data_IF_458442247604
#
_entry.id   IF_458442247604
#
_cell.length_a   1.000
_cell.length_b   1.000
_cell.length_c   1.000
_cell.angle_alpha   90.00
_cell.angle_beta   90.00
_cell.angle_gamma   90.00
#
_symmetry.space_group_name_H-M   'P 1'
#
loop_
_entity.id
_entity.type
_entity.pdbx_description
1 polymer ?
#
# COMPACT_ATOMS: atom_id res chain seq x y z
N UNK A 1 -18.69 5.87 13.98
CA UNK A 1 -17.95 4.96 13.62
C UNK A 1 -18.08 5.39 12.45
N UNK A 2 -17.15 5.86 11.32
CA UNK A 2 -17.79 5.72 9.79
C UNK A 2 -17.91 4.55 9.29
N UNK A 3 -18.57 4.09 8.67
CA UNK A 3 -18.57 2.50 8.05
C UNK A 3 -18.47 3.31 6.91
N UNK A 4 -17.48 2.65 6.45
CA UNK A 4 -16.67 3.07 4.75
C UNK A 4 -16.19 1.78 4.59
N UNK A 5 -16.38 1.70 3.14
CA UNK A 5 -15.49 0.54 1.88
C UNK A 5 -14.26 1.30 1.85
N UNK A 6 -13.44 0.58 1.50
CA UNK A 6 -11.79 0.87 0.93
C UNK A 6 -11.92 -0.35 0.06
N UNK A 7 -11.86 0.41 -1.59
CA UNK A 7 -11.52 -0.46 -2.61
C UNK A 7 -9.93 0.14 -2.74
N UNK A 8 -9.36 -1.01 -3.43
CA UNK A 8 -7.83 -0.89 -4.23
C UNK A 8 -7.67 -1.89 -5.21
N UNK A 9 -7.06 -1.12 -6.67
CA UNK A 9 -6.82 -1.80 -7.68
C UNK A 9 -5.79 -1.36 -8.12
N UNK A 10 -5.06 -2.46 -8.27
CA UNK A 10 -3.33 -2.41 -8.51
C UNK A 10 -3.28 -3.02 -9.45
N UNK A 11 -2.36 -2.20 -10.60
CA UNK A 11 -2.55 -2.32 -12.35
C UNK A 11 -0.96 -2.51 -12.47
N UNK A 12 -0.59 -3.03 -13.43
CA UNK A 12 0.93 -2.50 -13.97
C UNK A 12 0.36 -0.88 -14.96
N UNK A 13 1.57 -0.13 -14.61
CA UNK A 13 1.27 0.96 -15.14
C UNK A 13 1.01 0.74 -17.25
N UNK A 14 2.28 0.07 -17.41
CA UNK A 14 2.19 -0.18 -18.84
C UNK A 14 0.90 -0.69 -19.28
N UNK A 15 -0.32 -1.33 -18.47
CA UNK A 15 -1.28 -1.99 -18.87
C UNK A 15 -2.24 -0.77 -18.82
N UNK A 16 -2.80 0.29 -18.15
CA UNK A 16 -3.40 0.70 -17.88
C UNK A 16 -3.34 2.60 -18.52
N UNK A 17 -4.25 3.19 -19.30
CA UNK A 17 -4.31 4.51 -20.29
C UNK A 17 -5.04 5.64 -19.29
N UNK A 18 -4.94 6.21 -20.04
CA UNK A 18 -6.19 7.87 -19.46
C UNK A 18 -7.76 7.44 -19.49
N UNK A 19 -8.17 6.81 -20.81
CA UNK A 19 -9.50 6.27 -20.40
C UNK A 19 -9.94 5.20 -19.24
N UNK A 20 -8.96 4.50 -19.22
CA UNK A 20 -9.61 3.42 -17.75
C UNK A 20 -9.00 4.24 -16.40
N UNK A 21 -8.28 5.32 -16.06
CA UNK A 21 -8.14 5.97 -14.93
C UNK A 21 -9.56 6.87 -15.08
N UNK A 22 -10.20 7.30 -16.08
CA UNK A 22 -11.19 8.01 -16.42
C UNK A 22 -12.60 7.65 -16.14
N UNK A 23 -12.62 6.18 -16.32
CA UNK A 23 -13.63 5.57 -16.41
C UNK A 23 -13.45 4.77 -14.71
N UNK A 24 -12.61 4.94 -14.05
CA UNK A 24 -12.46 4.77 -12.37
C UNK A 24 -13.38 6.02 -11.62
N UNK A 25 -12.36 7.05 -12.16
CA UNK A 25 -13.00 8.65 -11.68
C UNK A 25 -14.54 9.02 -12.06
N UNK A 26 -15.06 7.88 -12.84
CA UNK A 26 -16.51 8.26 -12.95
C UNK A 26 -16.92 7.75 -11.79
N UNK A 27 -16.61 7.09 -10.47
CA UNK A 27 -17.35 6.71 -9.55
C UNK A 27 -17.40 8.33 -8.73
N UNK A 28 -16.81 9.23 -8.74
CA UNK A 28 -16.92 10.55 -8.47
C UNK A 28 -18.35 11.22 -8.53
N UNK A 29 -19.36 10.46 -9.61
CA UNK A 29 -20.17 11.12 -9.51
C UNK A 29 -21.25 10.92 -8.88
N UNK A 30 -21.02 9.85 -8.25
CA UNK A 30 -21.77 9.01 -6.41
C UNK A 30 -21.77 10.12 -6.13
N UNK A 31 -20.75 11.07 -5.52
CA UNK A 31 -20.60 11.77 -4.35
C UNK A 31 -20.27 13.00 -5.00
N UNK A 32 -19.99 14.27 -3.97
CA UNK A 32 -19.80 16.05 -4.48
C UNK A 32 -18.39 16.11 -4.13
N UNK A 33 -17.55 16.05 -4.88
CA UNK A 33 -16.26 16.38 -4.26
C UNK A 33 -15.88 18.04 -4.31
N UNK A 34 -15.77 17.59 -3.31
CA UNK A 34 -14.89 19.54 -2.07
C UNK A 34 -13.78 19.73 -2.37
N UNK A 35 -12.83 18.94 -2.90
CA UNK A 35 -11.48 18.99 -2.46
C UNK A 35 -10.67 18.45 -3.08
N UNK A 36 -9.62 18.63 -4.12
CA UNK A 36 -9.09 18.15 -4.90
C UNK A 36 -7.13 18.59 -4.11
N UNK A 37 -6.37 17.70 -4.73
CA UNK A 37 -5.09 17.39 -4.27
C UNK A 37 -4.10 16.83 -5.59
N UNK A 38 -3.24 17.50 -6.36
CA UNK A 38 -2.28 16.56 -7.20
C UNK A 38 -1.22 17.31 -6.65
N UNK A 39 0.01 16.46 -7.57
CA UNK A 39 1.45 16.83 -7.41
C UNK A 39 1.71 18.04 -8.06
N UNK A 40 1.34 18.34 -9.56
CA UNK A 40 1.38 18.91 -10.38
C UNK A 40 0.42 20.55 -10.10
N UNK A 41 -0.82 20.31 -9.82
CA UNK A 41 -1.92 21.41 -9.92
C UNK A 41 -1.72 22.13 -8.91
N UNK A 42 -2.18 21.32 -7.61
CA UNK A 42 -2.02 22.05 -6.18
C UNK A 42 -0.52 22.11 -5.77
N UNK A 43 -0.14 21.84 -6.37
CA UNK A 43 1.82 21.75 -5.31
C UNK A 43 1.81 20.34 -4.34
N UNK A 44 0.78 19.80 -4.64
CA UNK A 44 0.52 18.45 -3.42
C UNK A 44 -0.39 19.24 -1.96
N UNK A 45 -1.21 19.85 -1.69
CA UNK A 45 -1.74 20.87 -0.85
C UNK A 45 -3.23 20.57 -1.74
N UNK A 46 -4.48 20.34 -0.23
CA UNK A 46 -6.06 20.65 -0.89
C UNK A 46 -6.03 21.87 -1.15
N UNK A 47 -7.03 21.44 -2.36
CA UNK A 47 -7.53 22.86 -3.12
C UNK A 47 -9.26 22.57 -3.53
N UNK A 48 -10.08 23.66 -3.31
CA UNK A 48 -11.31 23.21 -3.59
C UNK A 48 -11.17 22.87 -5.45
N UNK A 49 -12.25 21.43 -5.31
CA UNK A 49 -12.56 20.85 -6.27
C UNK A 49 -12.71 21.53 -8.20
N UNK A 50 -12.41 21.40 -8.75
CA UNK A 50 -13.06 22.28 -10.64
C UNK A 50 -12.75 21.15 -10.96
N UNK A 51 -14.01 20.88 -11.46
CA UNK A 51 -14.06 19.45 -12.19
C UNK A 51 -13.55 19.84 -13.86
N UNK A 52 -13.42 21.10 -14.15
CA UNK A 52 -12.77 21.67 -15.53
C UNK A 52 -11.56 21.67 -15.70
N UNK A 53 -10.83 22.05 -14.49
CA UNK A 53 -9.35 22.46 -14.42
C UNK A 53 -8.63 20.92 -13.72
N UNK A 54 -8.96 20.42 -13.03
CA UNK A 54 -8.73 18.79 -12.52
C UNK A 54 -8.72 17.86 -14.16
N UNK A 55 -9.17 17.97 -15.00
CA UNK A 55 -9.78 16.68 -16.11
C UNK A 55 -8.93 17.60 -16.92
N UNK A 56 -8.34 19.10 -17.30
CA UNK A 56 -7.73 19.63 -18.17
C UNK A 56 -6.27 19.17 -18.14
N UNK A 57 -5.72 19.09 -16.61
CA UNK A 57 -4.63 18.95 -16.26
C UNK A 57 -4.07 17.12 -15.62
N UNK A 58 -5.53 16.45 -15.96
CA UNK A 58 -5.48 14.84 -15.61
C UNK A 58 -3.96 14.44 -16.49
N UNK A 59 -3.46 14.23 -17.51
CA UNK A 59 -2.87 14.01 -18.11
C UNK A 59 -1.47 14.15 -17.98
N UNK A 60 -1.42 15.19 -17.65
CA UNK A 60 0.10 15.85 -17.14
C UNK A 60 0.25 15.18 -15.69
N UNK A 61 -0.64 15.66 -15.06
CA UNK A 61 -0.42 14.31 -13.55
C UNK A 61 0.14 12.84 -13.59
N UNK A 62 -0.47 12.40 -14.49
CA UNK A 62 -0.45 10.91 -14.74
C UNK A 62 1.05 10.61 -15.49
N UNK A 63 1.88 11.64 -16.09
CA UNK A 63 3.17 11.62 -16.63
C UNK A 63 4.23 12.17 -15.69
N UNK A 64 3.56 12.15 -14.55
CA UNK A 64 4.61 12.56 -13.26
C UNK A 64 5.28 10.85 -12.83
N UNK A 65 6.73 11.13 -12.83
CA UNK A 65 7.61 9.77 -12.30
C UNK A 65 6.65 9.48 -11.03
N UNK A 66 6.00 10.39 -9.96
CA UNK A 66 5.58 10.42 -8.76
C UNK A 66 4.40 10.78 -9.26
N UNK A 67 3.73 10.25 -9.52
CA UNK A 67 1.65 10.93 -9.52
C UNK A 67 1.26 10.58 -8.57
N UNK A 68 0.40 11.31 -7.46
CA UNK A 68 -0.17 11.34 -6.56
C UNK A 68 -1.77 12.16 -6.65
N UNK A 69 -3.20 11.53 -6.90
CA UNK A 69 -4.09 12.50 -7.39
C UNK A 69 -5.36 12.81 -6.23
N UNK A 70 -5.64 13.10 -5.80
CA UNK A 70 -7.09 12.59 -4.77
C UNK A 70 -8.04 13.78 -5.03
N UNK A 71 -8.95 13.50 -5.46
CA UNK A 71 -10.50 14.34 -5.43
C UNK A 71 -11.38 13.66 -4.23
N UNK A 72 -11.86 14.35 -2.93
CA UNK A 72 -12.75 14.32 -2.03
C UNK A 72 -13.89 14.82 -1.78
N UNK A 73 -14.88 14.17 -0.68
CA UNK A 73 -15.58 15.16 0.29
C UNK A 73 -15.62 14.85 1.69
N UNK A 74 -16.56 14.59 2.82
CA UNK A 74 -16.16 14.76 3.76
C UNK A 74 -15.59 13.41 4.31
N UNK A 75 -16.84 12.08 3.60
CA UNK A 75 -16.97 11.16 3.49
C UNK A 75 -16.30 10.50 2.16
N UNK A 76 -15.87 10.82 1.37
CA UNK A 76 -15.73 10.05 0.15
C UNK A 76 -14.28 10.46 -0.33
N UNK A 77 -13.68 9.76 -0.74
CA UNK A 77 -12.65 10.05 -1.30
C UNK A 77 -12.49 9.07 -2.64
N UNK A 78 -11.22 9.62 -4.07
CA UNK A 78 -11.21 8.69 -4.99
C UNK A 78 -9.70 8.92 -5.00
N UNK A 79 -8.38 8.16 -4.55
CA UNK A 79 -6.85 8.47 -5.05
C UNK A 79 -6.45 7.74 -6.34
N UNK A 80 -5.09 7.83 -6.60
CA UNK A 80 -4.71 7.33 -7.79
C UNK A 80 -2.97 7.59 -7.54
N UNK A 81 -1.88 6.44 -7.39
CA UNK A 81 -0.85 7.20 -7.29
C UNK A 81 0.10 5.83 -7.94
N UNK A 82 1.20 6.36 -8.12
CA UNK A 82 1.73 5.72 -8.84
C UNK A 82 2.61 5.06 -7.19
N UNK A 83 2.79 3.37 -7.26
CA UNK A 83 3.47 3.34 -5.93
C UNK A 83 4.90 4.06 -5.66
N UNK A 84 5.20 3.62 -4.38
CA UNK A 84 6.75 4.03 -4.40
C UNK A 84 7.66 3.26 -4.00
N UNK A 85 7.28 2.38 -3.55
CA UNK A 85 8.54 1.02 -3.70
C UNK A 85 8.47 0.05 -5.01
N UNK A 86 7.19 0.16 -5.70
CA UNK A 86 7.16 -0.76 -7.17
C UNK A 86 6.88 0.14 -8.15
N UNK A 87 7.45 1.22 -8.68
CA UNK A 87 7.14 2.03 -9.88
C UNK A 87 6.64 1.72 -10.88
N UNK A 88 6.66 -0.09 -11.23
CA UNK A 88 5.91 -0.26 -12.32
C UNK A 88 3.97 -0.48 -12.05
N UNK A 89 3.93 -0.28 -10.42
CA UNK A 89 2.33 -0.42 -10.63
C UNK A 89 2.09 0.94 -10.14
N UNK A 90 0.85 1.10 -10.50
CA UNK A 90 -0.02 2.28 -10.24
C UNK A 90 -1.73 1.71 -9.96
N UNK A 91 -2.15 2.11 -8.69
CA UNK A 91 -2.94 2.21 -7.46
C UNK A 91 -4.02 3.09 -7.97
N UNK A 92 -5.19 2.15 -8.22
CA UNK A 92 -6.43 3.29 -8.36
C UNK A 92 -7.49 2.76 -6.84
N UNK A 93 -7.40 3.81 -5.92
CA UNK A 93 -8.22 3.51 -4.79
C UNK A 93 -9.52 4.59 -4.58
N UNK A 94 -10.89 3.93 -3.54
CA UNK A 94 -11.79 4.58 -3.30
C UNK A 94 -12.31 4.62 -2.31
N UNK A 95 -12.43 5.16 -1.22
CA UNK A 95 -13.05 4.81 -0.12
C UNK A 95 -14.22 5.78 -0.25
N UNK A 96 -15.58 5.32 0.29
CA UNK A 96 -16.84 5.03 0.11
C UNK A 96 -17.58 5.47 1.01
N UNK A 97 -18.88 5.73 1.39
CA UNK A 97 -19.85 5.37 2.78
C UNK A 97 -20.25 4.56 2.14
N UNK A 98 -20.84 4.07 3.44
CA UNK A 98 -21.58 2.98 3.35
C UNK A 98 -23.22 3.22 2.12
N UNK A 99 -23.63 4.39 2.69
CA UNK A 99 -24.88 4.52 1.57
C UNK A 99 -24.43 4.64 0.27
N UNK A 100 -23.69 5.30 -0.09
CA UNK A 100 -22.82 5.11 -1.55
C UNK A 100 -22.62 3.99 -2.31
N UNK A 101 -21.81 3.12 -1.23
CA UNK A 101 -21.11 1.96 -1.89
C UNK A 101 -22.44 1.05 -2.25
N UNK A 102 -23.15 0.75 -0.32
CA UNK A 102 -24.16 -0.06 -1.10
C UNK A 102 -25.06 -0.14 -2.62
N UNK A 103 -25.59 1.43 -2.60
CA UNK A 103 -26.22 1.50 -4.08
C UNK A 103 -25.64 1.44 -5.26
N UNK A 104 -23.98 1.55 -5.23
CA UNK A 104 -23.66 1.61 -6.34
C UNK A 104 -22.53 0.55 -6.29
N UNK A 105 -22.45 -0.57 -5.55
CA UNK A 105 -21.31 -1.64 -5.44
C UNK A 105 -21.41 -2.88 -6.83
N UNK A 106 -22.32 -2.97 -7.36
CA UNK A 106 -22.58 -3.54 -8.41
C UNK A 106 -21.70 -3.37 -10.14
N UNK A 107 -21.93 -1.86 -10.07
CA UNK A 107 -21.12 -1.14 -11.12
C UNK A 107 -19.78 -1.34 -10.57
N UNK A 108 -19.09 -0.75 -9.62
CA UNK A 108 -18.08 -0.64 -9.16
C UNK A 108 -17.25 -2.03 -9.73
N UNK A 109 -18.21 -3.00 -9.42
CA UNK A 109 -17.52 -4.70 -9.24
C UNK A 109 -18.08 -5.25 -10.58
N UNK A 110 -18.52 -4.48 -11.25
CA UNK A 110 -18.86 -4.82 -13.27
C UNK A 110 -17.53 -4.07 -13.39
N UNK A 111 -17.18 -3.04 -13.27
CA UNK A 111 -15.78 -2.00 -13.66
C UNK A 111 -14.48 -2.70 -13.31
N UNK A 112 -14.50 -3.31 -12.11
CA UNK A 112 -13.06 -4.38 -11.83
C UNK A 112 -13.17 -5.61 -12.42
N UNK A 113 -13.84 -6.21 -12.41
CA UNK A 113 -14.46 -7.46 -13.50
C UNK A 113 -13.89 -7.16 -14.59
N UNK A 114 -14.64 -5.50 -15.23
CA UNK A 114 -13.73 -5.86 -16.73
C UNK A 114 -12.32 -5.36 -17.08
N UNK A 115 -11.98 -4.63 -15.80
CA UNK A 115 -10.49 -3.89 -15.65
C UNK A 115 -9.63 -5.69 -15.86
N UNK A 116 -9.89 -6.38 -15.15
CA UNK A 116 -9.38 -8.29 -14.40
C UNK A 116 -9.49 -8.63 -15.89
N UNK A 117 -10.34 -8.73 -16.46
CA UNK A 117 -10.79 -9.85 -17.67
C UNK A 117 -10.13 -9.11 -18.86
N UNK A 118 -9.70 -8.12 -18.99
CA UNK A 118 -8.75 -7.40 -20.20
C UNK A 118 -7.40 -7.68 -19.28
N UNK A 119 -7.08 -8.29 -18.74
CA UNK A 119 -5.52 -8.83 -17.95
C UNK A 119 -4.94 -7.52 -17.62
N UNK A 120 -5.01 -6.35 -17.36
CA UNK A 120 -5.02 -4.77 -17.12
C UNK A 120 -4.62 -5.14 -15.03
N UNK A 121 -5.36 -6.11 -14.31
CA UNK A 121 -5.26 -5.54 -12.72
C UNK A 121 -4.82 -7.11 -12.35
N UNK A 122 -2.97 -6.59 -11.45
CA UNK A 122 -2.52 -7.47 -10.93
C UNK A 122 -3.32 -8.28 -10.01
N UNK A 123 -3.94 -7.13 -9.03
CA UNK A 123 -4.63 -7.57 -7.70
C UNK A 123 -5.44 -6.01 -7.28
N UNK A 124 -6.45 -7.45 -6.46
CA UNK A 124 -7.76 -5.81 -6.02
C UNK A 124 -8.16 -6.61 -4.78
N UNK A 125 -8.93 -5.38 -3.80
CA UNK A 125 -9.37 -5.96 -2.86
C UNK A 125 -10.42 -4.65 -2.44
N UNK A 126 -11.60 -5.12 -1.68
CA UNK A 126 -12.36 -4.55 -1.09
C UNK A 126 -12.69 -5.25 0.17
N UNK A 127 -12.88 -4.14 1.41
CA UNK A 127 -12.53 -4.36 2.67
C UNK A 127 -13.12 -2.83 3.63
N UNK A 128 -13.86 -3.37 4.80
CA UNK A 128 -14.51 -2.19 5.39
C UNK A 128 -13.25 -1.51 5.69
N UNK A 129 -13.20 -0.10 5.98
CA UNK A 129 -12.16 1.17 6.13
C UNK A 129 -11.48 0.56 7.81
N UNK A 130 -12.71 0.76 8.71
CA UNK A 130 -12.46 0.53 10.03
C UNK A 130 -12.03 -1.00 10.46
N UNK A 131 -12.22 -2.00 9.76
CA UNK A 131 -11.53 -3.35 10.38
C UNK A 131 -10.69 -3.22 9.68
N UNK A 132 -10.10 -2.88 8.49
CA UNK A 132 -8.78 -2.82 7.96
C UNK A 132 -7.67 -2.03 9.05
N UNK A 133 -8.40 -0.68 9.71
CA UNK A 133 -7.03 -0.24 10.44
C UNK A 133 -7.03 -0.73 11.65
N UNK A 134 -8.38 -1.57 12.39
CA UNK A 134 -8.14 -2.41 13.41
C UNK A 134 -7.61 -3.81 13.68
N UNK A 135 -7.70 -4.22 12.27
CA UNK A 135 -6.81 -5.66 12.33
C UNK A 135 -5.24 -5.27 11.66
N UNK A 136 -4.86 -3.83 11.37
CA UNK A 136 -3.44 -3.85 11.29
C UNK A 136 -2.58 -2.89 12.55
N UNK A 137 -3.44 -1.94 13.21
CA UNK A 137 -2.98 -1.28 14.20
C UNK A 137 -2.27 -2.03 15.06
N UNK A 138 -1.30 -1.59 15.39
CA UNK A 138 0.01 -1.76 16.33
C UNK A 138 -0.02 -1.60 17.60
N UNK A 139 -0.56 -0.20 17.84
CA UNK A 139 -0.77 0.61 19.16
C UNK A 139 -1.67 0.53 19.83
N UNK A 140 -1.32 0.17 21.00
CA UNK A 140 -2.17 -0.41 22.23
C UNK A 140 -3.04 0.87 22.42
N UNK A 141 -2.12 1.99 22.60
CA UNK A 141 -2.68 3.31 22.78
C UNK A 141 -3.90 4.01 22.12
N UNK A 142 -4.08 3.42 20.58
CA UNK A 142 -5.32 3.61 19.60
C UNK A 142 -6.55 2.80 20.08
N UNK A 143 -6.40 1.55 20.82
CA UNK A 143 -7.35 0.74 21.42
C UNK A 143 -8.30 1.54 22.84
N UNK A 144 -6.98 2.31 23.00
CA UNK A 144 -7.32 2.63 24.91
C UNK A 144 -8.19 4.05 24.38
N UNK A 145 -7.64 5.18 23.40
CA UNK A 145 -8.36 5.75 23.13
C UNK A 145 -9.85 5.95 22.28
N UNK A 146 -9.75 4.59 21.86
CA UNK A 146 -11.61 4.54 21.09
C UNK A 146 -12.13 3.79 22.08
N UNK A 147 -11.49 3.81 23.53
CA UNK A 147 -12.16 2.93 24.19
C UNK A 147 -12.84 1.20 23.92
N UNK A 148 -11.99 0.92 22.80
CA UNK A 148 -11.88 -0.86 23.04
C UNK A 148 -10.81 -1.66 23.91
N UNK A 149 -12.00 -2.48 24.18
CA UNK A 149 -11.13 -3.62 25.38
C UNK A 149 -9.60 -4.67 24.86
N UNK A 150 -9.21 -4.56 25.34
CA UNK A 150 -7.45 -5.26 24.93
C UNK A 150 -7.48 -6.96 25.32
N UNK A 151 -8.94 -7.11 25.92
CA UNK A 151 -8.61 -8.36 27.20
C UNK A 151 -8.30 -9.69 26.04
N UNK A 152 -8.97 -9.69 24.55
CA UNK A 152 -8.83 -10.94 23.54
C UNK A 152 -7.48 -10.46 22.66
N UNK A 153 -6.81 -9.61 22.84
CA UNK A 153 -5.89 -8.93 22.16
C UNK A 153 -4.51 -9.17 22.53
N UNK A 154 -3.89 -10.42 21.26
CA UNK A 154 -2.42 -10.77 21.54
C UNK A 154 -1.78 -9.45 21.89
N UNK A 155 -0.71 -9.28 22.82
CA UNK A 155 0.31 -8.37 22.99
C UNK A 155 1.64 -8.70 22.90
N UNK A 156 2.61 -8.22 21.93
CA UNK A 156 3.83 -8.48 21.73
C UNK A 156 4.97 -7.56 22.61
N UNK A 157 6.03 -7.73 22.93
CA UNK A 157 7.06 -6.86 23.05
C UNK A 157 7.95 -6.11 20.98
N UNK A 158 7.79 -5.19 21.19
CA UNK A 158 7.77 -4.17 19.74
C UNK A 158 9.49 -4.47 19.06
N UNK A 159 9.49 -5.63 18.27
CA UNK A 159 10.91 -5.46 17.45
C UNK A 159 11.52 -4.28 16.95
N UNK A 160 11.10 -3.56 17.24
CA UNK A 160 11.75 -1.67 17.02
C UNK A 160 12.36 -1.14 18.34
N UNK A 161 10.99 -1.07 19.17
CA UNK A 161 11.82 -0.12 20.53
C UNK A 161 11.50 -1.70 21.76
N UNK A 162 12.35 -2.23 22.14
CA UNK A 162 12.80 -3.30 23.02
C UNK A 162 11.62 -3.54 24.54
N UNK A 163 11.24 -1.89 24.57
CA UNK A 163 10.85 -1.93 25.99
C UNK A 163 9.22 -1.65 25.64
N UNK A 164 8.69 -1.23 24.45
CA UNK A 164 7.30 -0.99 24.03
C UNK A 164 6.81 -2.35 23.95
N UNK A 165 5.72 -2.47 24.39
CA UNK A 165 4.26 -3.28 24.15
C UNK A 165 3.23 -3.22 22.96
N UNK A 166 3.36 -3.80 22.01
CA UNK A 166 2.96 -3.60 21.09
C UNK A 166 1.80 -4.55 20.81
N UNK A 167 0.28 -4.07 19.86
CA UNK A 167 -0.49 -5.57 19.18
C UNK A 167 0.20 -6.48 18.22
N UNK A 168 -0.03 -7.86 18.68
CA UNK A 168 0.61 -8.82 17.80
C UNK A 168 -0.48 -8.93 16.92
N UNK A 169 -0.71 -7.96 15.69
CA UNK A 169 -1.33 -8.48 14.65
C UNK A 169 -0.84 -9.22 13.62
N UNK A 170 -0.17 -10.38 13.97
CA UNK A 170 -0.16 -11.76 13.23
C UNK A 170 -1.06 -12.32 13.36
N UNK A 171 -1.96 -12.36 14.75
CA UNK A 171 -2.98 -12.74 14.76
C UNK A 171 -4.61 -12.30 14.78
N UNK A 172 -4.36 -11.59 14.05
CA UNK A 172 -5.75 -10.73 13.54
C UNK A 172 -6.14 -11.41 12.11
N UNK A 173 -7.28 -12.13 11.66
CA UNK A 173 -7.35 -12.47 10.66
C UNK A 173 -7.38 -11.76 9.22
N UNK A 174 -7.59 -10.65 9.12
CA UNK A 174 -7.70 -9.47 8.40
C UNK A 174 -7.06 -8.74 8.48
N UNK A 175 -5.70 -8.83 8.96
CA UNK A 175 -4.09 -8.47 9.00
C UNK A 175 -3.64 -8.50 7.24
N UNK A 176 -2.93 -7.60 6.94
CA UNK A 176 -2.37 -8.07 5.55
C UNK A 176 -1.09 -7.15 6.04
N UNK A 177 -0.46 -7.81 4.63
CA UNK A 177 1.05 -7.40 4.53
C UNK A 177 1.45 -7.03 3.58
N UNK A 178 2.35 -5.59 3.51
CA UNK A 178 2.51 -4.84 2.02
C UNK A 178 3.78 -4.58 1.58
N UNK A 179 4.55 -6.09 0.32
CA UNK A 179 5.47 -5.92 0.52
C UNK A 179 6.20 -5.16 -1.37
N UNK A 180 6.80 -4.68 -1.32
CA UNK A 180 6.86 -3.73 -2.96
C UNK A 180 5.90 -3.41 -3.32
N UNK A 181 4.88 -2.96 -2.43
CA UNK A 181 3.34 -2.17 -2.59
C UNK A 181 2.33 -3.56 -3.04
N UNK A 182 2.53 -4.95 -3.27
CA UNK A 182 1.59 -5.47 -3.77
C UNK A 182 0.88 -6.08 -1.46
N UNK A 183 -0.38 -6.43 -1.96
CA UNK A 183 -0.97 -6.66 -0.54
C UNK A 183 -0.81 -8.05 -0.68
N UNK A 184 -0.76 -8.73 0.70
CA UNK A 184 -0.75 -10.50 1.04
C UNK A 184 -1.75 -10.31 2.22
N UNK A 185 -2.69 -10.95 2.00
CA UNK A 185 -3.52 -10.83 3.29
C UNK A 185 -4.98 -11.46 2.82
N UNK A 186 -6.12 -11.49 3.91
CA UNK A 186 -7.34 -11.90 3.83
C UNK A 186 -8.39 -10.64 3.66
N UNK A 187 -8.92 -10.52 2.89
CA UNK A 187 -9.93 -9.60 2.79
C UNK A 187 -11.12 -10.08 2.10
N UNK A 188 -12.46 -8.77 2.42
CA UNK A 188 -14.17 -9.13 2.44
C UNK A 188 -14.03 -9.91 0.55
N UNK A 189 -13.82 -8.69 0.04
CA UNK A 189 -13.54 -9.19 -1.77
C UNK A 189 -12.44 -9.32 -2.13
N UNK A 190 -11.98 -10.04 -2.91
CA UNK A 190 -10.27 -9.95 -3.54
C UNK A 190 -10.53 -10.63 -4.91
N UNK A 191 -9.74 -9.83 -5.87
CA UNK A 191 -9.62 -10.23 -7.16
C UNK A 191 -7.99 -10.12 -7.83
N UNK A 192 -8.03 -11.25 -8.56
CA UNK A 192 -6.43 -11.81 -8.91
C UNK A 192 -6.22 -12.24 -10.21
N UNK A 193 -5.36 -11.27 -11.11
CA UNK A 193 -5.41 -11.56 -12.13
C UNK A 193 -3.84 -12.36 -12.64
N UNK A 194 -3.77 -12.02 -13.56
CA UNK A 194 -2.79 -13.46 -14.05
C UNK A 194 -0.84 -13.05 -13.68
N UNK A 195 -0.89 -11.92 -13.26
CA UNK A 195 0.28 -11.64 -12.66
C UNK A 195 0.42 -11.96 -11.39
N UNK A 196 -0.78 -11.96 -10.88
CA UNK A 196 -0.45 -12.26 -9.28
C UNK A 196 -0.25 -13.69 -8.75
N UNK A 197 -0.40 -14.67 -9.89
CA UNK A 197 -0.22 -15.96 -9.63
C UNK A 197 1.35 -16.47 -9.86
N UNK A 198 1.92 -15.42 -9.71
CA UNK A 198 3.49 -15.54 -9.18
C UNK A 198 3.52 -15.59 -8.50
N UNK A 199 3.17 -15.01 -6.77
CA UNK A 199 2.84 -15.18 -5.83
C UNK A 199 2.26 -16.37 -5.06
N UNK A 200 1.02 -16.34 -5.38
CA UNK A 200 -0.05 -17.41 -4.57
C UNK A 200 -0.66 -18.20 -5.98
N UNK A 201 -0.21 -19.30 -6.62
CA UNK A 201 -1.16 -20.18 -7.65
C UNK A 201 -2.43 -20.06 -7.78
N UNK A 202 -2.75 -19.97 -9.05
CA UNK A 202 -3.65 -20.37 -9.61
C UNK A 202 -4.58 -21.53 -9.01
N UNK A 203 -3.84 -22.02 -8.75
CA UNK A 203 -5.16 -23.81 -8.82
C UNK A 203 -5.56 -23.63 -7.06
N UNK A 204 -4.33 -22.91 -6.51
CA UNK A 204 -4.53 -22.94 -5.17
C UNK A 204 -5.91 -22.23 -4.82
N UNK A 205 -6.01 -20.73 -5.30
CA UNK A 205 -7.07 -19.87 -5.03
C UNK A 205 -8.65 -20.57 -5.62
N UNK A 206 -8.22 -21.25 -7.23
CA UNK A 206 -9.82 -22.02 -7.50
C UNK A 206 -9.97 -22.94 -7.10
N UNK A 207 -9.40 -23.52 -6.31
CA UNK A 207 -9.83 -24.63 -4.82
C UNK A 207 -10.26 -24.17 -3.61
N UNK A 208 -10.12 -23.15 -3.55
CA UNK A 208 -10.54 -22.42 -1.92
C UNK A 208 -11.83 -22.86 -2.21
N UNK A 209 -12.70 -23.39 -1.24
CA UNK A 209 -14.27 -23.28 -1.00
C UNK A 209 -15.02 -22.75 0.19
N UNK A 210 -14.01 -22.78 1.27
CA UNK A 210 -14.70 -21.95 2.08
C UNK A 210 -14.71 -20.10 2.17
N UNK A 211 -15.71 -20.02 1.29
CA UNK A 211 -16.07 -18.54 1.09
C UNK A 211 -17.80 -18.59 0.25
N UNK A 212 -18.36 -17.57 0.51
CA UNK A 212 -19.17 -17.08 0.47
C UNK A 212 -19.12 -17.47 -1.45
N UNK A 213 -18.30 -17.01 -2.72
CA UNK A 213 -18.10 -16.99 -3.70
C UNK A 213 -16.88 -16.97 -4.22
N UNK A 214 -16.74 -18.15 -5.09
CA UNK A 214 -14.91 -18.41 -5.51
C UNK A 214 -15.68 -18.12 -7.29
N UNK A 215 -15.41 -17.32 -7.71
CA UNK A 215 -15.91 -16.95 -9.39
C UNK A 215 -14.72 -16.90 -10.32
N UNK A 216 -14.47 -17.80 -11.25
CA UNK A 216 -13.48 -17.57 -12.21
C UNK A 216 -14.40 -16.73 -13.16
N UNK A 217 -13.60 -15.41 -13.46
CA UNK A 217 -14.21 -14.16 -14.74
C UNK A 217 -14.00 -14.72 -15.85
N UNK A 218 -12.39 -14.55 -15.74
CA UNK A 218 -11.79 -15.44 -17.53
C UNK A 218 -10.51 -16.77 -17.19
N UNK A 219 -10.04 -16.99 -18.01
CA UNK A 219 -8.91 -18.09 -17.86
C UNK A 219 -7.74 -17.78 -16.81
N UNK A 220 -7.64 -16.34 -17.10
CA UNK A 220 -6.23 -16.17 -16.21
C UNK A 220 -7.14 -14.82 -15.28
N UNK A 221 -8.19 -15.12 -14.79
CA UNK A 221 -8.39 -13.94 -13.28
C UNK A 221 -9.81 -14.92 -12.65
N UNK A 222 -9.83 -14.47 -11.34
CA UNK A 222 -10.71 -15.00 -10.25
C UNK A 222 -11.42 -13.78 -9.24
N UNK A 223 -12.27 -14.31 -8.70
CA UNK A 223 -12.86 -12.84 -7.39
C UNK A 223 -13.22 -13.85 -6.59
N UNK A 224 -12.90 -13.77 -5.22
CA UNK A 224 -13.33 -14.63 -4.04
C UNK A 224 -13.91 -13.64 -3.03
N UNK A 225 -15.19 -13.81 -2.85
CA UNK A 225 -15.62 -12.74 -1.68
C UNK A 225 -15.52 -13.94 -0.67
N UNK A 226 -15.44 -13.45 0.31
CA UNK A 226 -15.56 -15.02 1.92
C UNK A 226 -16.44 -14.88 2.49
N UNK A 227 -17.58 -13.53 2.46
CA UNK A 227 -18.95 -13.54 2.95
C UNK A 227 -19.52 -12.88 2.32
N UNK A 228 -21.11 -12.60 2.77
CA UNK A 228 -22.39 -11.61 1.90
C UNK A 228 -22.01 -10.32 2.03
N UNK A 229 -22.33 -9.99 3.31
CA UNK A 229 -22.45 -8.82 3.41
C UNK A 229 -20.92 -7.97 4.44
N UNK A 230 -20.22 -7.05 3.38
CA UNK A 230 -19.18 -6.58 4.09
C UNK A 230 -18.86 -6.14 5.51
N UNK A 231 -20.42 -5.71 5.90
CA UNK A 231 -20.53 -4.73 7.07
C UNK A 231 -21.19 -6.23 8.32
N UNK A 232 -20.89 -7.68 7.87
CA UNK A 232 -20.83 -8.24 9.17
C UNK A 232 -19.08 -8.88 9.00
N UNK A 233 -18.06 -8.13 8.72
CA UNK A 233 -16.74 -8.48 9.13
C UNK A 233 -16.54 -9.09 10.79
N UNK A 234 -16.98 -8.67 11.84
CA UNK A 234 -16.75 -8.93 12.63
C UNK A 234 -17.74 -10.12 13.69
N UNK A 235 -18.14 -10.78 12.41
CA UNK A 235 -19.09 -12.13 12.89
C UNK A 235 -17.61 -13.46 12.76
N UNK A 236 -18.17 -13.92 13.93
CA UNK A 236 -16.62 -14.79 14.04
C UNK A 236 -16.67 -16.36 12.93
N UNK A 237 -17.63 -16.49 12.54
CA UNK A 237 -17.61 -17.51 11.43
C UNK A 237 -16.94 -16.73 9.70
N UNK A 238 -17.04 -15.58 9.73
CA UNK A 238 -16.24 -14.44 9.10
C UNK A 238 -15.00 -14.00 9.34
N UNK A 239 -14.69 -14.04 10.57
CA UNK A 239 -12.84 -14.23 10.82
C UNK A 239 -12.74 -15.10 10.70
N UNK A 240 -13.09 -16.56 10.70
CA UNK A 240 -13.00 -18.10 10.82
C UNK A 240 -12.67 -18.50 9.31
N UNK A 241 -13.68 -17.91 8.36
CA UNK A 241 -13.07 -17.74 6.79
C UNK A 241 -11.96 -16.71 5.95
N UNK A 242 -11.66 -15.68 6.86
CA UNK A 242 -10.74 -15.05 6.70
C UNK A 242 -8.84 -15.72 6.83
N UNK A 243 -9.31 -16.96 7.90
CA UNK A 243 -8.07 -17.71 8.33
C UNK A 243 -7.75 -18.55 7.45
N UNK A 244 -9.52 -19.43 6.91
CA UNK A 244 -9.36 -20.73 6.10
C UNK A 244 -8.83 -20.37 5.02
N UNK A 245 -8.87 -18.78 4.53
CA UNK A 245 -8.14 -17.99 3.04
C UNK A 245 -6.65 -18.18 3.42
N UNK A 246 -6.42 -17.42 4.33
CA UNK A 246 -4.62 -17.43 4.72
C UNK A 246 -4.18 -18.38 4.61
N UNK A 247 -4.54 -19.47 5.60
CA UNK A 247 -3.77 -20.80 5.68
C UNK A 247 -4.08 -21.92 4.25
N UNK A 248 -4.90 -21.62 3.79
CA UNK A 248 -5.19 -22.65 2.17
C UNK A 248 -4.18 -22.09 1.40
N UNK A 249 -3.62 -20.39 1.13
CA UNK A 249 -2.97 -19.72 -0.01
C UNK A 249 -1.82 -19.93 0.84
N UNK A 250 -1.05 -20.33 1.88
CA UNK A 250 -0.19 -20.02 2.88
C UNK A 250 0.33 -18.61 2.36
N UNK A 251 -0.59 -17.27 2.03
CA UNK A 251 -0.06 -16.02 1.65
C UNK A 251 0.92 -15.58 2.90
N UNK A 252 0.96 -16.07 4.08
CA UNK A 252 1.64 -15.53 5.42
C UNK A 252 2.79 -15.99 4.89
N UNK A 253 3.19 -17.29 4.99
CA UNK A 253 4.53 -17.25 4.25
C UNK A 253 4.96 -16.93 3.07
N UNK A 254 4.21 -16.76 2.00
CA UNK A 254 4.61 -16.11 1.21
C UNK A 254 5.10 -14.70 1.56
N UNK A 255 4.36 -13.69 2.48
CA UNK A 255 4.63 -12.55 2.60
C UNK A 255 6.15 -12.53 3.17
N UNK A 256 6.23 -13.54 4.03
CA UNK A 256 7.27 -13.65 4.75
C UNK A 256 8.86 -13.85 3.64
N UNK A 257 8.54 -14.85 3.36
CA UNK A 257 9.96 -15.30 1.74
C UNK A 257 10.09 -13.85 1.11
N UNK A 258 9.07 -12.99 0.47
CA UNK A 258 9.19 -11.77 -0.06
C UNK A 258 10.06 -10.97 0.73
N UNK A 259 9.44 -10.73 2.46
CA UNK A 259 10.23 -9.59 2.98
C UNK A 259 11.22 -9.93 3.53
N UNK A 260 11.88 -11.49 3.77
CA UNK A 260 13.26 -12.17 3.96
C UNK A 260 14.07 -11.45 2.36
N UNK A 261 13.91 -11.91 1.41
CA UNK A 261 13.63 -11.40 0.03
C UNK A 261 14.66 -10.05 -0.06
N UNK A 262 13.02 -8.98 0.04
CA UNK A 262 13.48 -7.86 0.09
C UNK A 262 14.91 -7.25 1.11
N UNK A 263 14.60 -7.54 2.81
CA UNK A 263 15.99 -7.49 3.07
C UNK A 263 17.16 -7.68 2.75
N UNK A 264 17.26 -9.19 1.84
CA UNK A 264 18.56 -9.50 1.54
C UNK A 264 19.12 -8.88 -0.08
N UNK A 265 18.05 -8.33 -0.63
CA UNK A 265 18.56 -7.53 -1.66
C UNK A 265 19.25 -6.41 -1.37
N UNK A 266 20.71 -6.49 -2.14
CA UNK A 266 21.47 -4.95 -2.25
C UNK A 266 20.48 -4.13 -2.76
N UNK A 267 20.30 -3.41 -1.93
CA UNK A 267 19.32 -1.83 -2.33
C UNK A 267 20.38 -1.12 -3.09
N UNK A 268 19.33 -1.00 -4.41
CA UNK A 268 19.96 -1.16 -5.97
C UNK A 268 21.15 -0.07 -5.70
N UNK A 269 21.72 0.18 -6.03
CA UNK A 269 23.42 1.12 -5.51
C UNK A 269 22.91 2.52 -6.83
N UNK A 270 21.63 2.61 -7.21
CA UNK A 270 21.41 3.40 -8.41
C UNK A 270 21.33 4.79 -7.86
N UNK A 271 20.50 4.84 -6.50
CA UNK A 271 19.96 6.00 -6.17
C UNK A 271 19.91 6.27 -4.55
N UNK A 272 21.25 6.10 -3.74
CA UNK A 272 21.72 6.07 -2.61
C UNK A 272 22.23 7.43 -2.60
N UNK A 273 21.44 8.12 -1.93
CA UNK A 273 22.25 9.49 -1.65
C UNK A 273 22.71 9.81 -0.25
N UNK A 274 23.03 8.85 0.52
CA UNK A 274 23.46 8.67 1.87
C UNK A 274 23.24 7.22 1.94
N UNK A 275 25.04 6.51 2.36
CA UNK A 275 25.09 5.82 2.86
C UNK A 275 25.51 5.67 4.32
N UNK A 276 25.04 4.69 5.47
CA UNK A 276 25.13 4.75 6.53
C UNK A 276 26.06 3.03 7.04
N UNK A 277 26.69 3.39 7.81
CA UNK A 277 27.69 2.02 7.86
C UNK A 277 27.52 1.90 9.61
N UNK A 278 27.25 0.87 10.19
CA UNK A 278 28.02 1.05 11.69
C UNK A 278 28.85 -0.21 12.10
N UNK A 279 29.57 0.43 12.59
CA UNK A 279 30.93 -0.24 13.48
C UNK A 279 31.79 0.45 14.09
N UNK A 280 33.22 -0.24 14.56
CA UNK A 280 34.24 0.22 15.33
C UNK A 280 35.03 1.19 14.58
N UNK A 281 35.27 2.02 14.63
CA UNK A 281 35.91 2.75 13.01
C UNK A 281 37.75 3.47 13.94
N UNK A 282 38.59 3.83 12.88
CA UNK A 282 39.62 4.09 13.93
C UNK A 282 39.82 5.39 14.51
N UNK A 283 39.36 6.32 14.33
CA UNK A 283 38.96 7.36 15.16
C UNK A 283 37.80 7.37 16.25
N UNK A 284 37.82 6.47 16.74
CA UNK A 284 36.25 5.93 17.55
C UNK A 284 35.14 6.50 17.55
N UNK A 285 35.24 6.22 16.50
CA UNK A 285 33.08 6.19 16.11
C UNK A 285 32.90 5.07 15.97
N UNK A 286 31.10 5.34 16.22
CA UNK A 286 30.53 3.62 15.96
C UNK A 286 29.97 3.66 14.57
N UNK A 287 30.02 4.95 13.77
CA UNK A 287 28.97 5.18 12.32
C UNK A 287 29.98 6.06 11.48
N UNK A 288 29.87 5.37 10.08
CA UNK A 288 30.07 6.09 8.95
C UNK A 288 28.76 6.42 8.44
N UNK A 289 29.09 8.03 7.95
CA UNK A 289 27.90 8.23 7.17
C UNK A 289 28.38 9.22 5.83
N UNK A 290 28.47 8.48 4.88
CA UNK A 290 28.72 9.11 3.03
C UNK A 290 27.68 9.78 2.69
N UNK A 291 28.35 11.28 2.40
CA UNK A 291 26.68 11.89 1.68
C UNK A 291 27.29 12.12 0.26
N UNK A 292 26.71 12.43 -0.86
CA UNK A 292 27.04 12.40 -2.25
C UNK A 292 26.67 13.65 -2.34
N UNK A 293 27.31 14.49 -2.90
CA UNK A 293 26.81 15.60 -3.99
C UNK A 293 27.26 15.75 -5.16
N UNK A 294 27.02 16.54 -5.92
CA UNK A 294 27.47 17.29 -7.47
C UNK A 294 28.22 18.21 -7.39
N UNK A 295 28.54 19.25 -8.18
CA UNK A 295 29.15 19.78 -8.16
C UNK A 295 28.97 21.55 -7.77
N UNK A 296 27.25 21.26 -7.61
CA UNK A 296 26.58 22.92 -6.73
C UNK A 296 26.64 22.56 -5.31
N UNK A 297 27.04 21.27 -4.44
CA UNK A 297 27.05 21.10 -3.17
C UNK A 297 25.36 20.40 -3.20
N UNK A 298 24.81 20.09 -3.95
CA UNK A 298 23.11 19.65 -4.12
C UNK A 298 24.15 17.92 -3.94
N UNK A 299 22.78 17.23 -2.86
CA UNK A 299 22.37 16.33 -2.52
C UNK A 299 22.01 15.27 -3.41
N UNK A 300 22.75 14.27 -4.46
CA UNK A 300 22.24 13.63 -5.02
C UNK A 300 22.88 12.30 -4.95
N UNK A 301 22.21 11.43 -6.20
CA UNK A 301 22.39 9.41 -5.92
C UNK A 301 24.28 9.05 -6.71
N UNK A 302 24.49 8.85 -5.73
CA UNK A 302 25.79 8.37 -5.86
C UNK A 302 26.41 7.97 -7.05
N UNK A 303 25.69 7.06 -7.77
CA UNK A 303 26.19 7.09 -9.42
C UNK A 303 26.85 8.37 -10.46
N UNK A 304 25.85 10.08 -9.52
CA UNK A 304 26.06 11.08 -10.40
C UNK A 304 26.46 11.81 -9.45
N UNK A 305 27.48 11.54 -8.23
CA UNK A 305 27.82 12.66 -7.61
C UNK A 305 29.40 12.81 -8.38
N UNK A 306 29.93 14.01 -8.42
CA UNK A 306 31.21 14.29 -8.21
C UNK A 306 31.94 14.84 -6.99
N UNK A 307 31.59 14.89 -5.60
CA UNK A 307 32.24 14.72 -4.37
C UNK A 307 31.10 14.47 -3.32
N UNK A 308 32.18 13.01 -2.63
CA UNK A 308 31.94 12.67 -1.52
C UNK A 308 32.49 13.28 -0.32
N UNK A 309 31.21 13.03 0.97
CA UNK A 309 31.77 13.41 2.38
C UNK A 309 31.55 12.76 3.29
N UNK A 310 32.57 12.31 3.90
CA UNK A 310 32.69 11.15 4.97
C UNK A 310 32.34 11.65 5.99
N UNK A 311 31.64 11.31 6.84
CA UNK A 311 31.55 11.28 8.59
C UNK A 311 31.65 10.08 9.37
N UNK A 312 33.03 9.99 10.19
CA UNK A 312 33.05 9.24 11.80
C UNK A 312 31.83 9.88 12.84
N UNK A 313 31.04 9.34 13.20
CA UNK A 313 30.52 9.89 14.50
C UNK A 313 30.52 8.90 15.40
N UNK A 314 30.95 9.60 16.68
CA UNK A 314 30.63 8.87 17.80
C UNK A 314 29.50 8.87 18.95
N UNK A 315 29.73 8.04 19.67
CA UNK A 315 28.08 7.44 20.54
C UNK A 315 27.33 8.38 20.73
N UNK A 316 27.74 9.76 20.86
CA UNK A 316 26.53 11.01 20.90
C UNK A 316 25.98 11.61 19.84
N UNK A 317 26.52 10.94 18.80
CA UNK A 317 26.36 11.87 17.12
C UNK A 317 27.55 12.94 16.73
N UNK A 318 28.35 12.94 18.09
CA UNK A 318 30.02 14.16 17.38
C UNK A 318 30.17 13.29 16.38
N UNK A 319 30.68 14.51 15.73
CA UNK A 319 31.99 14.61 14.38
C UNK A 319 33.09 13.73 14.92
N UNK A 320 33.49 12.93 15.33
CA UNK A 320 34.94 12.59 15.65
C UNK A 320 35.82 12.91 14.46
N UNK A 321 35.71 12.35 12.87
CA UNK A 321 36.43 12.71 11.84
C UNK A 321 35.60 12.82 10.56
N UNK A 322 36.29 13.77 9.55
CA UNK A 322 35.63 13.58 8.31
C UNK A 322 36.48 14.33 7.49
N UNK A 323 35.97 13.29 5.72
CA UNK A 323 37.17 13.47 4.80
C UNK A 323 36.44 13.69 3.57
N UNK A 324 36.84 14.22 2.51
CA UNK A 324 36.03 15.01 1.25
C UNK A 324 36.96 14.41 0.18
N UNK A 325 36.46 13.69 -0.69
CA UNK A 325 36.76 13.07 -1.77
C UNK A 325 36.16 13.24 -2.82
N UNK A 326 36.95 13.79 -3.89
CA UNK A 326 36.68 14.03 -5.40
C UNK A 326 36.40 13.33 -6.48
N UNK A 327 35.60 12.95 -7.15
CA UNK A 327 35.08 11.25 -8.38
C UNK A 327 35.58 12.32 -9.70
#
# INVERSE_FOLDING_TARGET
MKYEITINVIFNKDKINKEDVMEWLSISEYFQPKEMKCKRLTKGKYYKYSKKKFYENLEQELLEAYCSIKICDDNNDIWIYKNRTNRNNIILTCTLDKKIFNDNKNYIFTMIDHFITQNKVIFSYAGVFTDLVWQNTKSINDYKLAGKSLKDIKIKKSDTFLYENVVDIEYNPGHYHIINGMYFGSFWKMWFGEEYFQYVPKELLKSFKDCYENKQLSENSFRITLYEDPWDFDKKENRERQWSFRKHTSIDEVAERLEEAAKNQPVEDGNTKIEIFEGEYEHGGIRICKYYYNEKDELIEKSKASKIVTYELGKSGEIVWSNTEYK
#
